data_IF_447927030647
#
_entry.id   IF_447927030647
#
_cell.length_a   1.000
_cell.length_b   1.000
_cell.length_c   1.000
_cell.angle_alpha   90.00
_cell.angle_beta   90.00
_cell.angle_gamma   90.00
#
_symmetry.space_group_name_H-M   'P 1'
#
loop_
_entity.id
_entity.type
_entity.pdbx_description
1 polymer ?
#
# COMPACT_ATOMS: atom_id res chain seq x y z
N UNK A 1 -8.07 -16.11 19.12
CA UNK A 1 -7.69 -15.39 17.73
C UNK A 1 -6.34 -15.04 17.53
N UNK A 2 -5.35 -16.08 16.30
CA UNK A 2 -4.15 -15.89 15.82
C UNK A 2 -3.68 -14.59 15.63
N UNK A 3 -4.89 -13.53 15.22
CA UNK A 3 -4.11 -12.76 14.60
C UNK A 3 -3.94 -11.16 15.69
N UNK A 4 -4.52 -11.41 16.96
CA UNK A 4 -4.71 -10.80 18.14
C UNK A 4 -2.92 -10.90 18.50
N UNK A 5 -2.93 -12.50 19.29
CA UNK A 5 -1.79 -12.55 19.43
C UNK A 5 -0.38 -12.42 18.62
N UNK A 6 -0.38 -12.55 17.60
CA UNK A 6 0.31 -11.93 16.50
C UNK A 6 0.96 -10.60 16.41
N UNK A 7 -0.43 -10.24 16.74
CA UNK A 7 0.09 -8.40 16.69
C UNK A 7 0.53 -7.72 17.95
N UNK A 8 0.02 -8.31 18.70
CA UNK A 8 0.50 -8.20 20.33
C UNK A 8 1.96 -8.16 20.40
N UNK A 9 2.64 -9.66 20.07
CA UNK A 9 4.07 -10.59 19.91
C UNK A 9 4.79 -8.79 18.83
N UNK A 10 4.23 -8.64 17.29
CA UNK A 10 4.71 -7.57 16.82
C UNK A 10 4.77 -6.40 17.46
N UNK A 11 3.89 -5.74 18.08
CA UNK A 11 3.62 -4.81 18.92
C UNK A 11 5.04 -4.49 20.13
N UNK A 12 5.12 -5.39 20.39
CA UNK A 12 6.32 -5.70 21.50
C UNK A 12 7.99 -5.41 21.12
N UNK A 13 7.79 -5.95 19.77
CA UNK A 13 9.17 -5.81 18.93
C UNK A 13 9.74 -4.46 18.26
N UNK A 14 9.01 -3.28 18.93
CA UNK A 14 9.11 -2.00 18.34
C UNK A 14 9.17 -1.30 19.57
N UNK A 15 10.50 -0.95 19.68
CA UNK A 15 10.82 -0.07 20.73
C UNK A 15 10.51 1.42 20.65
N UNK A 16 10.15 2.51 20.20
CA UNK A 16 9.58 3.89 20.19
C UNK A 16 7.97 3.71 20.54
N UNK A 17 7.90 4.30 22.08
CA UNK A 17 6.46 4.24 22.15
C UNK A 17 5.47 4.84 20.93
N UNK A 18 6.26 6.02 20.42
CA UNK A 18 4.75 6.85 19.68
C UNK A 18 4.72 5.76 18.39
N UNK A 19 5.51 4.66 18.10
CA UNK A 19 5.64 3.89 16.61
C UNK A 19 4.96 3.20 17.07
N UNK A 20 4.47 2.20 17.93
CA UNK A 20 3.91 1.17 18.79
C UNK A 20 2.74 2.05 18.79
N UNK A 21 2.24 2.85 19.45
CA UNK A 21 0.42 3.68 19.49
C UNK A 21 0.10 3.85 18.44
N UNK A 22 0.54 4.25 17.23
CA UNK A 22 0.43 4.44 16.13
C UNK A 22 -0.18 3.08 15.12
N UNK A 23 0.80 2.05 15.31
CA UNK A 23 0.82 0.64 14.51
C UNK A 23 -0.80 0.34 15.62
N UNK A 24 -1.11 0.27 16.69
CA UNK A 24 -1.72 -0.53 17.89
C UNK A 24 -3.42 0.46 16.77
N UNK A 25 -3.27 1.79 17.00
CA UNK A 25 -4.40 2.41 16.47
C UNK A 25 -5.02 1.96 15.00
N UNK A 26 -3.94 1.86 14.23
CA UNK A 26 -3.97 0.87 12.78
C UNK A 26 -4.25 0.01 13.06
N UNK A 27 -4.15 -1.15 13.66
CA UNK A 27 -4.53 -2.24 13.68
C UNK A 27 -6.05 -2.06 14.38
N UNK A 28 -6.37 -1.62 15.50
CA UNK A 28 -7.69 -1.12 15.86
C UNK A 28 -8.43 -1.02 14.68
N UNK A 29 -8.46 -0.18 13.75
CA UNK A 29 -8.92 0.12 12.44
C UNK A 29 -9.17 -0.70 12.25
N UNK A 30 -8.22 -1.28 11.49
CA UNK A 30 -8.57 -2.96 10.41
C UNK A 30 -9.46 -3.90 11.07
N UNK A 31 -9.21 -3.89 12.27
CA UNK A 31 -9.87 -5.00 13.10
C UNK A 31 -11.64 -4.53 12.85
N UNK A 32 -11.85 -2.98 13.10
CA UNK A 32 -13.44 -2.14 13.48
C UNK A 32 -13.87 -2.70 11.62
N UNK A 33 -13.21 -2.24 10.31
CA UNK A 33 -13.26 -2.43 8.99
C UNK A 33 -13.26 -4.14 8.52
N UNK A 34 -12.94 -4.65 9.29
CA UNK A 34 -13.70 -6.30 9.16
C UNK A 34 -14.17 -6.57 9.89
N UNK A 35 -14.93 -6.01 11.33
CA UNK A 35 -16.20 -6.77 11.73
C UNK A 35 -16.90 -6.26 10.89
N UNK A 36 -17.02 -5.33 10.13
CA UNK A 36 -18.09 -4.06 9.19
C UNK A 36 -18.54 -4.69 8.01
N UNK A 37 -17.19 -5.59 7.60
CA UNK A 37 -17.22 -6.26 6.53
C UNK A 37 -18.27 -7.71 6.83
N UNK A 38 -17.70 -8.70 8.25
CA UNK A 38 -18.11 -9.64 8.09
C UNK A 38 -19.63 -9.63 8.36
N UNK A 39 -20.02 -8.39 9.21
CA UNK A 39 -21.71 -8.29 9.80
C UNK A 39 -22.78 -8.09 7.61
N UNK A 40 -21.64 -7.66 7.34
CA UNK A 40 -22.38 -7.87 6.00
C UNK A 40 -22.33 -8.66 4.82
N UNK A 41 -21.20 -9.04 4.95
CA UNK A 41 -21.40 -10.41 3.85
C UNK A 41 -20.83 -11.55 4.02
N UNK A 42 -19.54 -12.15 4.51
CA UNK A 42 -18.88 -13.15 4.65
C UNK A 42 -17.55 -12.75 5.56
N UNK A 43 -16.72 -13.99 6.08
CA UNK A 43 -15.67 -14.43 7.24
C UNK A 43 -14.75 -13.70 6.07
N UNK A 44 -13.57 -13.40 6.58
CA UNK A 44 -11.94 -13.26 6.19
C UNK A 44 -11.73 -14.26 6.31
N UNK A 45 -11.24 -15.07 4.42
CA UNK A 45 -9.98 -15.67 3.92
C UNK A 45 -9.11 -15.55 4.73
N UNK A 46 -8.02 -16.54 4.55
CA UNK A 46 -6.54 -16.48 5.32
C UNK A 46 -5.79 -15.41 4.09
N UNK A 47 -6.30 -15.69 2.93
CA UNK A 47 -5.58 -14.78 1.86
C UNK A 47 -5.74 -12.87 2.86
N UNK A 48 -6.94 -12.79 3.23
CA UNK A 48 -7.27 -11.22 3.43
C UNK A 48 -6.12 -10.74 5.16
N UNK A 49 -6.11 -12.64 5.39
CA UNK A 49 -5.77 -12.33 7.14
C UNK A 49 -4.25 -12.06 6.79
N UNK A 50 -3.50 -12.62 6.13
CA UNK A 50 -2.29 -12.50 5.26
C UNK A 50 -1.19 -11.44 5.05
N UNK A 51 -2.54 -10.70 3.90
CA UNK A 51 -2.44 -8.95 3.72
C UNK A 51 -2.60 -7.83 4.99
N UNK A 52 -3.45 -8.37 5.34
CA UNK A 52 -3.51 -7.26 6.59
C UNK A 52 -1.95 -7.30 7.48
N UNK A 53 -1.38 -8.70 8.02
CA UNK A 53 -0.29 -8.84 8.78
C UNK A 53 0.96 -8.22 7.76
N UNK A 54 0.86 -8.17 6.48
CA UNK A 54 1.50 -7.33 5.64
C UNK A 54 1.57 -6.12 5.58
N UNK A 55 0.54 -5.69 5.66
CA UNK A 55 0.43 -4.25 6.03
C UNK A 55 0.70 -3.59 7.12
N UNK A 56 0.88 -4.05 8.43
CA UNK A 56 1.19 -3.83 9.65
C UNK A 56 2.76 -3.74 9.59
N UNK A 57 3.32 -5.54 9.13
CA UNK A 57 5.25 -5.49 9.01
C UNK A 57 5.38 -4.17 8.14
N UNK A 58 4.98 -4.01 6.70
CA UNK A 58 5.47 -2.97 5.99
C UNK A 58 4.98 -1.41 6.66
N UNK A 59 4.37 -1.07 7.75
CA UNK A 59 4.19 0.51 8.43
C UNK A 59 4.84 0.41 9.26
N UNK A 60 5.54 -0.83 9.66
CA UNK A 60 6.69 -1.32 10.86
C UNK A 60 8.14 -1.05 10.13
N UNK A 61 8.30 -1.28 9.80
CA UNK A 61 9.16 -1.16 7.97
C UNK A 61 9.49 0.44 7.62
N UNK A 62 8.03 1.14 7.37
CA UNK A 62 8.01 2.52 6.87
C UNK A 62 9.01 3.17 8.08
N UNK A 63 7.87 2.84 9.42
CA UNK A 63 8.59 3.96 10.62
C UNK A 63 9.60 3.40 11.15
N UNK A 64 10.77 2.30 10.97
CA UNK A 64 12.26 2.51 11.03
C UNK A 64 13.00 2.69 9.88
N UNK A 65 12.56 3.32 8.56
CA UNK A 65 13.36 3.89 7.42
C UNK A 65 13.11 5.35 7.51
N UNK A 66 11.74 5.85 8.29
CA UNK A 66 11.91 7.40 8.55
C UNK A 66 12.61 7.90 9.40
N UNK A 67 13.04 7.02 10.40
CA UNK A 67 13.69 7.20 11.69
C UNK A 67 15.08 6.80 11.38
N UNK A 68 15.50 6.35 10.46
CA UNK A 68 16.92 6.35 9.89
C UNK A 68 17.31 7.49 8.97
N UNK A 69 16.08 8.36 8.56
CA UNK A 69 16.85 9.50 8.10
C UNK A 69 16.01 11.10 9.01
N UNK A 70 15.93 10.29 10.07
CA UNK A 70 15.63 11.27 11.07
C UNK A 70 14.46 12.14 11.12
N UNK A 71 13.46 11.43 10.68
CA UNK A 71 12.08 12.37 10.41
C UNK A 71 10.91 11.70 11.29
N UNK A 72 9.94 12.39 11.73
CA UNK A 72 8.86 12.33 12.50
C UNK A 72 7.75 12.17 11.64
N UNK A 73 6.66 11.06 11.49
CA UNK A 73 5.67 11.04 11.08
C UNK A 73 4.94 12.06 10.37
N UNK A 74 4.91 13.30 11.36
CA UNK A 74 4.18 14.11 11.06
C UNK A 74 4.94 15.57 10.67
N UNK A 75 6.60 15.22 10.20
CA UNK A 75 6.81 15.87 9.45
C UNK A 75 7.36 15.13 7.99
N UNK A 76 6.76 14.58 8.10
CA UNK A 76 7.12 13.47 6.44
C UNK A 76 6.58 14.29 4.94
N UNK A 77 7.27 14.34 4.59
CA UNK A 77 7.25 15.30 2.93
C UNK A 77 6.69 14.64 1.79
N UNK A 78 6.58 14.52 0.31
CA UNK A 78 6.02 13.87 -0.78
C UNK A 78 7.90 13.37 -1.26
N UNK A 79 8.79 14.00 -0.95
CA UNK A 79 10.17 13.35 -0.89
C UNK A 79 10.38 12.48 -0.46
N UNK A 80 9.82 12.65 0.86
CA UNK A 80 10.15 10.99 1.94
C UNK A 80 9.19 10.03 1.32
N UNK A 81 8.40 9.88 0.78
CA UNK A 81 7.43 8.64 0.16
C UNK A 81 7.80 8.44 -1.05
N UNK A 82 8.35 9.64 -2.01
CA UNK A 82 8.83 9.04 -3.41
C UNK A 82 10.34 8.36 -3.08
N UNK A 83 10.89 8.34 -2.03
CA UNK A 83 12.50 7.91 -2.21
C UNK A 83 11.77 6.36 -1.48
N UNK A 84 10.74 6.63 -0.08
CA UNK A 84 10.75 5.49 0.32
C UNK A 84 9.86 4.08 -1.28
N UNK A 85 9.56 5.00 -1.94
CA UNK A 85 8.50 4.19 -3.08
C UNK A 85 9.85 3.80 -4.23
N UNK A 86 10.81 4.68 -4.35
CA UNK A 86 12.11 4.45 -5.22
C UNK A 86 12.65 3.12 -4.84
N UNK A 87 12.88 2.65 -3.91
CA UNK A 87 14.15 1.10 -3.44
C UNK A 87 13.08 0.23 -3.55
N UNK A 88 11.89 -0.09 -3.81
CA UNK A 88 11.31 -0.86 -4.41
C UNK A 88 9.44 -0.56 -3.96
N UNK A 89 9.25 -0.61 -4.79
CA UNK A 89 7.27 -0.53 -5.11
C UNK A 89 6.17 -1.51 -5.28
N UNK A 90 6.77 -2.73 -5.15
CA UNK A 90 5.78 -3.93 -5.45
C UNK A 90 5.64 -4.37 -3.89
N UNK A 91 6.98 -4.28 -3.15
CA UNK A 91 7.06 -5.14 -1.75
C UNK A 91 6.96 -3.52 -0.98
N UNK A 92 6.98 -2.55 -1.09
CA UNK A 92 5.83 -1.23 0.10
C UNK A 92 4.41 -1.19 -0.51
N UNK A 93 3.90 -1.30 -1.62
CA UNK A 93 2.37 -1.19 -2.21
C UNK A 93 1.58 -1.05 -0.88
N UNK A 94 1.56 -2.47 0.12
CA UNK A 94 1.07 -2.86 1.38
C UNK A 94 1.24 -1.58 1.88
N UNK A 95 1.61 -0.83 2.23
CA UNK A 95 1.87 0.31 3.11
C UNK A 95 0.89 1.38 2.87
N UNK A 96 0.49 1.34 1.96
CA UNK A 96 -0.40 2.72 1.12
C UNK A 96 -1.85 2.68 2.21
N UNK A 97 -2.17 1.44 2.47
CA UNK A 97 -3.56 1.34 3.43
C UNK A 97 -3.19 2.11 4.38
N UNK A 98 -1.51 2.22 5.18
CA UNK A 98 -1.81 2.39 6.73
C UNK A 98 -1.18 3.95 6.22
N UNK A 99 -0.44 4.65 4.87
CA UNK A 99 -0.22 5.82 5.26
C UNK A 99 -1.54 6.55 4.47
N UNK A 100 -2.38 6.07 3.80
CA UNK A 100 -4.07 6.75 3.66
C UNK A 100 -4.63 6.95 4.93
N UNK A 101 -4.16 6.06 6.01
CA UNK A 101 -4.95 6.07 7.29
C UNK A 101 -4.58 7.34 7.67
N UNK A 102 -2.87 7.19 8.01
CA UNK A 102 -2.14 8.37 8.79
C UNK A 102 -3.10 9.64 8.12
N UNK A 103 -2.60 10.17 6.86
CA UNK A 103 -3.71 10.90 6.24
C UNK A 103 -4.54 11.57 6.81
N UNK A 104 -5.60 10.47 6.31
CA UNK A 104 -7.15 10.76 7.37
C UNK A 104 -7.11 11.18 7.99
N UNK A 105 -6.21 10.82 9.29
CA UNK A 105 -6.57 10.98 10.93
C UNK A 105 -5.53 11.84 11.34
N UNK A 106 -4.85 12.89 10.14
CA UNK A 106 -4.24 14.01 10.57
C UNK A 106 -2.90 13.66 11.03
N UNK A 107 -2.45 12.41 10.97
CA UNK A 107 -1.30 12.18 11.63
C UNK A 107 0.11 12.36 10.75
N UNK A 108 -0.13 12.95 9.39
CA UNK A 108 0.92 13.16 8.70
C UNK A 108 -0.13 14.13 7.50
N UNK A 109 0.58 14.96 7.04
CA UNK A 109 0.53 15.95 5.85
C UNK A 109 -0.23 14.79 4.85
N UNK A 110 -1.18 15.35 4.01
CA UNK A 110 -1.87 15.10 3.34
C UNK A 110 -1.05 15.04 1.55
N UNK A 111 -0.40 13.64 1.24
CA UNK A 111 0.66 13.55 0.42
C UNK A 111 -0.18 12.70 -0.60
N UNK A 112 0.58 12.39 -2.17
CA UNK A 112 0.18 11.97 -3.09
C UNK A 112 1.03 10.83 -2.95
N UNK A 113 0.03 9.74 -2.92
CA UNK A 113 0.57 8.12 -2.95
C UNK A 113 0.38 7.98 -4.60
N UNK A 114 1.54 7.91 -5.22
CA UNK A 114 1.23 7.42 -6.61
C UNK A 114 0.32 6.19 -6.40
N UNK A 115 -0.52 6.44 -7.22
CA UNK A 115 -1.69 5.21 -7.36
C UNK A 115 -0.75 4.04 -8.04
N UNK A 116 -1.12 2.87 -7.57
CA UNK A 116 -0.44 1.80 -7.70
C UNK A 116 -0.57 1.60 -9.69
N UNK A 117 0.88 2.06 -10.02
CA UNK A 117 0.88 2.04 -11.33
C UNK A 117 0.68 0.14 -11.53
N UNK A 118 -0.56 -0.14 -11.93
CA UNK A 118 -0.83 -1.36 -12.55
C UNK A 118 -0.51 -0.64 -13.74
N UNK A 119 0.94 -1.93 -14.23
CA UNK A 119 1.51 -1.85 -15.30
C UNK A 119 0.27 -1.81 -16.38
N UNK A 120 -0.01 -0.59 -16.66
CA UNK A 120 -0.29 -0.13 -17.87
C UNK A 120 0.60 0.29 -18.44
N UNK A 121 1.49 -0.63 -19.46
CA UNK A 121 2.07 -0.36 -20.39
C UNK A 121 1.84 1.35 -21.13
N UNK A 122 3.53 1.88 -20.91
CA UNK A 122 2.89 3.35 -21.46
C UNK A 122 4.03 3.24 -22.66
N UNK A 123 3.71 2.26 -23.96
CA UNK A 123 4.30 1.84 -25.02
C UNK A 123 3.02 1.47 -26.22
N UNK A 124 2.06 2.47 -26.19
CA UNK A 124 1.48 2.74 -27.66
C UNK A 124 2.49 3.86 -28.28
N UNK A 125 3.21 3.80 -28.98
CA UNK A 125 3.11 4.82 -30.06
C UNK A 125 2.99 4.20 -31.18
N UNK A 126 2.14 5.13 -31.95
CA UNK A 126 1.44 4.87 -32.89
C UNK A 126 2.41 4.54 -34.59
N UNK A 127 2.17 3.34 -34.93
CA UNK A 127 2.96 3.66 -36.44
C UNK A 127 1.52 3.86 -37.15
N UNK A 128 1.09 4.96 -37.68
CA UNK A 128 0.92 5.55 -39.32
C UNK A 128 0.11 5.00 -40.17
N UNK A 129 -1.21 4.95 -40.35
CA UNK A 129 -1.82 6.14 -41.51
C UNK A 129 -1.07 4.68 -42.67
N UNK A 130 -2.30 4.26 -43.33
CA UNK A 130 -2.61 4.43 -45.15
C UNK A 130 -1.67 4.13 -45.85
N UNK A 131 -2.28 2.35 -46.55
CA UNK A 131 -1.91 2.58 -48.17
C UNK A 131 -3.30 1.92 -48.75
N UNK A 132 -4.34 2.38 -49.21
CA UNK A 132 -5.15 1.86 -49.89
C UNK A 132 -4.81 1.69 -51.37
N UNK A 133 -5.22 0.31 -52.12
CA UNK A 133 -5.38 -0.24 -53.41
C UNK A 133 -3.94 -0.96 -53.79
N UNK A 134 -4.31 -1.93 -54.95
CA UNK A 134 -5.15 -2.44 -55.23
C UNK A 134 -5.34 -4.53 -55.71
N UNK A 135 -6.45 -4.88 -56.10
CA UNK A 135 -6.45 -6.41 -55.95
C UNK A 135 -5.62 -6.69 -57.48
N UNK A 136 -5.54 -8.13 -57.80
CA UNK A 136 -6.47 -9.02 -58.97
C UNK A 136 -6.17 -10.50 -58.58
N UNK A 137 -7.39 -11.00 -59.25
CA UNK A 137 -8.13 -12.00 -59.40
C UNK A 137 -7.03 -13.60 -59.28
N UNK A 138 -7.25 -14.61 -58.80
CA UNK A 138 -7.08 -15.86 -59.43
C UNK A 138 -7.75 -16.87 -58.42
N UNK A 139 -9.21 -17.94 -58.20
CA UNK A 139 -9.47 -18.72 -59.32
C UNK A 139 -9.33 -20.25 -58.73
N UNK A 140 -10.47 -20.77 -58.92
CA UNK A 140 -11.47 -21.84 -58.71
C UNK A 140 -12.73 -22.03 -58.79
#
# INVERSE_FOLDING_TARGET
MLYQRWLTERLATIEEPEHRLLLRHFATWHQMRRLRAEAEKAPLGRSQTNHIKQEVTRAGAFFAWLASQGRAIGQCQQADIDAWHTESLATRRPAQSFLRWCMKTGRMPRLTLSPAVITQDPESPGHSRGTALPQPMIGR
#
